data_IF_560585621985
#
_entry.id   IF_560585621985
#
_cell.length_a   1.000
_cell.length_b   1.000
_cell.length_c   1.000
_cell.angle_alpha   90.00
_cell.angle_beta   90.00
_cell.angle_gamma   90.00
#
_symmetry.space_group_name_H-M   'P 1'
#
loop_
_entity.id
_entity.type
_entity.pdbx_description
1 polymer ?
#
# COMPACT_ATOMS: atom_id res chain seq x y z
N UNK A 1 16.52 48.38 -25.91
CA UNK A 1 17.36 47.78 -24.87
C UNK A 1 16.15 47.18 -23.96
N UNK A 2 15.13 47.85 -24.32
CA UNK A 2 13.93 48.05 -23.17
C UNK A 2 12.44 46.89 -23.46
N UNK A 3 12.58 46.77 -24.56
CA UNK A 3 11.40 46.01 -25.71
C UNK A 3 11.25 44.62 -25.12
N UNK A 4 12.85 43.80 -25.34
CA UNK A 4 13.03 42.60 -24.74
C UNK A 4 12.89 42.12 -23.76
N UNK A 5 12.98 42.83 -22.42
CA UNK A 5 12.46 42.28 -21.25
C UNK A 5 11.25 42.85 -21.02
N UNK A 6 10.50 43.55 -21.88
CA UNK A 6 9.16 43.62 -21.26
C UNK A 6 8.08 42.50 -21.97
N UNK A 7 8.80 41.63 -23.20
CA UNK A 7 8.26 40.69 -23.83
C UNK A 7 8.70 39.28 -22.72
N UNK A 8 9.36 39.42 -22.33
CA UNK A 8 9.93 38.31 -21.39
C UNK A 8 8.88 38.66 -20.11
N UNK A 9 8.70 39.30 -19.45
CA UNK A 9 8.21 39.58 -18.27
C UNK A 9 6.79 39.08 -18.73
N UNK A 10 5.95 39.01 -19.86
CA UNK A 10 4.67 39.25 -20.32
C UNK A 10 4.11 37.42 -20.16
N UNK A 11 5.50 36.64 -20.55
CA UNK A 11 5.30 35.86 -21.03
C UNK A 11 5.45 34.91 -19.50
N UNK A 12 6.70 34.90 -18.56
CA UNK A 12 6.51 34.23 -17.23
C UNK A 12 5.59 34.71 -16.56
N UNK A 13 4.47 36.15 -16.69
CA UNK A 13 3.58 35.99 -15.59
C UNK A 13 2.23 35.21 -16.38
N UNK A 14 2.16 35.11 -17.71
CA UNK A 14 1.08 34.16 -18.10
C UNK A 14 1.25 32.76 -17.65
N UNK A 15 2.81 32.29 -17.84
CA UNK A 15 2.84 31.08 -17.50
C UNK A 15 2.56 30.94 -15.67
N UNK A 16 2.69 31.77 -15.18
CA UNK A 16 2.61 32.01 -13.53
C UNK A 16 1.27 31.70 -13.35
N UNK A 17 0.24 32.56 -14.14
CA UNK A 17 -1.48 32.60 -13.84
C UNK A 17 -1.77 30.98 -14.83
N UNK A 18 -1.23 30.87 -15.59
CA UNK A 18 -1.60 29.30 -16.01
C UNK A 18 -1.67 27.76 -15.08
N UNK A 19 -0.07 28.28 -14.44
CA UNK A 19 0.55 27.11 -13.44
C UNK A 19 -0.18 27.44 -12.49
N UNK A 20 -0.63 28.33 -11.78
CA UNK A 20 -1.51 28.83 -10.74
C UNK A 20 -2.80 28.30 -10.85
N UNK A 21 -3.72 28.65 -11.68
CA UNK A 21 -4.79 28.06 -12.15
C UNK A 21 -4.96 26.78 -12.52
N UNK A 22 -4.31 26.27 -12.82
CA UNK A 22 -3.98 24.80 -13.24
C UNK A 22 -4.28 23.51 -11.48
N UNK A 23 -3.32 24.54 -10.53
CA UNK A 23 -2.82 23.93 -9.70
C UNK A 23 -3.63 24.16 -8.40
N UNK A 24 -4.92 25.14 -8.72
CA UNK A 24 -6.48 25.59 -8.04
C UNK A 24 -7.44 24.66 -8.58
N UNK A 25 -7.32 24.24 -10.05
CA UNK A 25 -8.14 23.67 -10.36
C UNK A 25 -7.86 22.33 -9.82
N UNK A 26 -6.83 21.47 -9.78
CA UNK A 26 -6.61 20.49 -9.23
C UNK A 26 -7.15 20.41 -8.15
N UNK A 27 -6.63 20.80 -6.79
CA UNK A 27 -6.84 21.05 -5.56
C UNK A 27 -8.17 21.00 -5.57
N UNK A 28 -9.15 22.15 -6.19
CA UNK A 28 -10.63 21.97 -5.89
C UNK A 28 -11.59 20.38 -7.01
N UNK A 29 -10.57 19.90 -7.85
CA UNK A 29 -11.35 18.55 -8.50
C UNK A 29 -10.58 17.32 -7.73
N UNK A 30 -9.42 17.33 -7.02
CA UNK A 30 -8.89 16.47 -6.38
C UNK A 30 -10.03 15.89 -5.64
N UNK A 31 -10.24 14.83 -5.69
CA UNK A 31 -11.54 13.72 -4.76
C UNK A 31 -10.65 13.84 -3.44
N UNK A 32 -11.62 14.83 -2.22
CA UNK A 32 -11.18 14.77 -1.36
C UNK A 32 -11.41 13.17 -0.81
N UNK A 33 -10.32 12.25 -0.87
CA UNK A 33 -10.69 11.16 -0.77
C UNK A 33 -10.70 10.80 0.83
N UNK A 34 -12.80 11.26 1.48
CA UNK A 34 -12.40 10.91 2.99
C UNK A 34 -12.73 9.91 3.44
N UNK A 35 -11.10 10.17 4.36
CA UNK A 35 -10.43 9.36 4.71
C UNK A 35 -11.16 8.51 5.82
N UNK A 36 -11.53 7.02 5.78
CA UNK A 36 -12.49 6.47 6.24
C UNK A 36 -12.37 6.35 7.70
N UNK A 37 -13.01 7.17 8.81
CA UNK A 37 -11.97 7.45 10.04
C UNK A 37 -12.00 6.03 10.80
N UNK A 38 -12.73 4.82 10.32
CA UNK A 38 -12.46 3.16 10.75
C UNK A 38 -10.94 2.77 10.10
N UNK A 39 -9.91 3.61 9.37
CA UNK A 39 -9.29 2.89 8.87
C UNK A 39 -8.19 3.00 10.13
N UNK A 40 -8.14 4.10 10.74
CA UNK A 40 -7.49 4.33 12.11
C UNK A 40 -7.67 3.40 12.92
N UNK A 41 -8.97 3.16 13.01
CA UNK A 41 -9.00 1.77 14.32
C UNK A 41 -8.54 0.73 13.75
N UNK A 42 -8.70 0.81 12.34
CA UNK A 42 -8.08 -0.80 12.01
C UNK A 42 -7.04 -1.10 11.92
N UNK A 43 -6.15 0.11 11.48
CA UNK A 43 -4.70 0.17 11.63
C UNK A 43 -4.33 0.02 12.85
N UNK A 44 -4.46 0.30 13.99
CA UNK A 44 -4.43 0.25 15.53
C UNK A 44 -5.00 -1.46 15.73
N UNK A 45 -5.82 -1.71 15.32
CA UNK A 45 -6.84 -3.36 15.76
C UNK A 45 -5.44 -3.95 15.31
N UNK A 46 -5.13 -4.19 13.57
CA UNK A 46 -4.14 -4.75 13.13
C UNK A 46 -2.62 -5.06 13.57
N UNK A 47 -1.98 -3.41 14.15
CA UNK A 47 -0.68 -3.38 15.05
C UNK A 47 -1.26 -4.50 16.37
N UNK A 48 -2.05 -4.22 16.96
CA UNK A 48 -2.12 -5.36 18.56
C UNK A 48 -2.35 -6.40 17.90
N UNK A 49 -2.94 -7.25 17.09
CA UNK A 49 -2.90 -8.32 16.39
C UNK A 49 -1.80 -8.82 16.21
N UNK A 50 -0.97 -7.85 15.46
CA UNK A 50 0.57 -8.73 14.72
C UNK A 50 1.33 -7.50 15.29
N UNK A 51 2.07 -7.50 16.51
CA UNK A 51 2.84 -6.24 16.69
C UNK A 51 4.17 -6.65 15.91
N UNK A 52 4.79 -5.47 16.22
CA UNK A 52 6.20 -5.13 15.76
C UNK A 52 7.27 -6.28 16.39
N UNK A 53 8.04 -6.88 15.88
CA UNK A 53 9.03 -7.37 17.13
C UNK A 53 10.43 -7.23 16.55
N UNK A 54 11.69 -7.89 17.32
CA UNK A 54 12.74 -7.16 16.92
C UNK A 54 13.71 -8.57 16.35
N UNK A 55 12.69 -9.47 16.04
CA UNK A 55 12.94 -10.41 15.35
C UNK A 55 12.55 -10.24 13.58
N UNK A 56 12.07 -9.41 13.22
CA UNK A 56 11.57 -9.14 11.78
C UNK A 56 12.25 -8.47 11.15
N UNK A 57 12.41 -9.08 9.92
CA UNK A 57 13.08 -8.11 8.75
C UNK A 57 12.21 -6.46 8.42
N UNK A 58 11.37 -6.92 8.52
CA UNK A 58 10.73 -5.79 7.64
C UNK A 58 8.81 -6.26 8.28
N UNK A 59 8.29 -4.85 8.51
CA UNK A 59 6.75 -5.03 8.57
C UNK A 59 5.99 -3.85 8.13
N UNK A 60 4.67 -4.04 7.66
CA UNK A 60 3.89 -3.06 7.63
C UNK A 60 2.65 -3.06 7.47
N UNK A 61 2.30 -1.71 7.61
CA UNK A 61 0.25 -1.76 8.01
C UNK A 61 0.00 -1.11 6.67
N UNK A 62 -0.99 -1.04 5.74
CA UNK A 62 -1.10 -0.44 4.65
C UNK A 62 -2.63 -0.35 4.78
N UNK A 63 -3.17 1.12 4.50
CA UNK A 63 -4.59 1.12 4.20
C UNK A 63 -5.03 1.00 3.05
N UNK A 64 -6.17 0.07 1.83
CA UNK A 64 -5.88 0.11 1.19
C UNK A 64 -7.43 0.25 0.39
N UNK A 65 -7.83 1.19 -0.55
CA UNK A 65 -9.69 1.21 -0.90
C UNK A 65 -9.68 0.15 -1.60
N UNK A 66 -10.96 0.22 -1.77
CA UNK A 66 -12.01 -0.61 -2.82
C UNK A 66 -11.44 -0.80 -4.12
N UNK A 67 -11.17 -2.24 -4.23
CA UNK A 67 -10.81 -2.37 -6.07
C UNK A 67 -9.38 -2.23 -6.17
N UNK A 68 -9.12 -1.65 -5.10
CA UNK A 68 -7.01 -1.49 -5.65
C UNK A 68 -6.57 -2.01 -5.59
N UNK A 69 -5.58 -2.13 -6.99
CA UNK A 69 -4.05 -3.01 -7.01
C UNK A 69 -3.34 -2.37 -6.37
N UNK A 70 -2.44 -2.66 -5.20
CA UNK A 70 -0.97 -2.33 -4.71
C UNK A 70 0.35 -3.38 -5.13
N UNK A 71 1.38 -2.82 -5.49
CA UNK A 71 2.24 -3.71 -5.72
C UNK A 71 3.32 -3.11 -4.72
N UNK A 72 4.06 -4.45 -3.31
CA UNK A 72 5.08 -4.19 -2.00
C UNK A 72 5.79 -4.77 -2.74
N UNK A 73 7.14 -4.19 -2.80
CA UNK A 73 8.57 -4.51 -2.59
C UNK A 73 9.04 -4.37 -1.31
N UNK A 74 10.05 -5.48 -1.23
CA UNK A 74 10.92 -5.37 0.20
C UNK A 74 12.25 -5.89 -0.31
N UNK A 75 13.44 -5.24 0.07
CA UNK A 75 14.78 -5.80 -0.31
C UNK A 75 15.09 -6.73 0.94
N UNK A 76 15.32 -7.85 0.50
CA UNK A 76 15.61 -8.70 1.82
C UNK A 76 16.94 -9.75 1.26
N UNK A 77 17.45 -10.42 2.35
CA UNK A 77 18.49 -11.16 1.61
C UNK A 77 18.32 -12.64 1.18
N UNK A 78 18.97 -13.48 0.55
CA UNK A 78 18.65 -14.86 0.03
C UNK A 78 18.33 -15.65 1.63
N UNK A 79 17.10 -16.21 1.33
CA UNK A 79 17.12 -17.08 2.71
C UNK A 79 15.39 -17.13 2.25
N UNK A 80 15.24 -18.01 3.40
CA UNK A 80 13.73 -18.47 3.53
C UNK A 80 12.58 -17.62 4.56
N UNK A 81 11.52 -16.91 4.11
CA UNK A 81 11.10 -16.28 5.44
C UNK A 81 9.22 -16.28 5.48
N UNK A 82 8.90 -16.64 6.80
CA UNK A 82 7.99 -16.63 7.18
C UNK A 82 7.62 -15.04 7.15
N UNK A 83 6.34 -15.07 5.86
CA UNK A 83 5.14 -14.42 5.90
C UNK A 83 3.95 -14.17 7.00
N UNK A 84 3.63 -13.17 7.79
CA UNK A 84 2.79 -13.36 8.58
C UNK A 84 1.51 -12.03 8.17
N UNK A 85 0.17 -12.23 7.67
CA UNK A 85 -0.38 -11.44 7.18
C UNK A 85 -1.68 -11.32 7.91
N UNK A 86 -2.33 -10.36 8.36
CA UNK A 86 -3.14 -9.79 9.05
C UNK A 86 -4.17 -8.83 8.00
N UNK A 87 -5.53 -8.95 7.90
CA UNK A 87 -6.56 -8.55 7.17
C UNK A 87 -7.23 -7.99 7.97
N UNK A 88 -7.97 -6.43 7.83
CA UNK A 88 -8.77 -5.87 8.76
C UNK A 88 -9.52 -4.52 8.45
N UNK A 89 -10.98 -5.09 8.19
CA UNK A 89 -11.88 -4.11 7.51
C UNK A 89 -13.54 -4.86 7.25
N UNK A 90 -14.32 -4.02 6.73
CA UNK A 90 -15.51 -3.89 7.10
C UNK A 90 -16.34 -5.78 6.34
N UNK A 91 -17.53 -5.59 6.72
CA UNK A 91 -18.76 -7.13 6.02
C UNK A 91 -17.92 -7.10 4.48
N UNK A 92 -17.81 -8.77 4.18
CA UNK A 92 -17.61 -9.16 3.04
C UNK A 92 -16.52 -8.91 2.24
N UNK A 93 -15.18 -7.69 3.25
CA UNK A 93 -14.18 -7.59 2.14
C UNK A 93 -13.47 -8.12 2.40
N UNK A 94 -12.27 -8.50 1.01
CA UNK A 94 -11.29 -9.52 0.95
C UNK A 94 -9.87 -9.01 0.07
N UNK A 95 -9.05 -9.19 0.18
CA UNK A 95 -7.87 -9.19 -0.27
C UNK A 95 -7.38 -10.81 -0.49
N UNK A 96 -6.74 -10.25 -1.72
CA UNK A 96 -6.23 -11.43 -2.72
C UNK A 96 -4.40 -11.03 -2.36
N UNK A 97 -3.64 -11.87 -2.17
CA UNK A 97 -2.24 -11.36 -1.84
C UNK A 97 -1.52 -12.75 -2.83
N UNK A 98 -0.74 -12.56 -3.75
CA UNK A 98 0.01 -12.93 -4.33
C UNK A 98 1.45 -12.85 -5.04
N UNK A 99 2.10 -13.49 -4.82
CA UNK A 99 4.00 -13.64 -4.64
C UNK A 99 4.32 -14.24 -5.99
N UNK A 100 5.80 -13.24 -6.09
CA UNK A 100 6.51 -13.93 -6.95
C UNK A 100 6.01 -12.87 -8.50
N UNK A 101 6.90 -13.20 -9.90
CA UNK A 101 6.54 -13.10 -10.80
C UNK A 101 5.11 -13.41 -11.62
N UNK A 102 4.42 -11.93 -12.19
CA UNK A 102 3.25 -12.54 -13.26
C UNK A 102 3.14 -13.46 -14.40
N UNK A 103 2.35 -14.59 -14.05
CA UNK A 103 1.88 -15.89 -14.46
C UNK A 103 2.13 -17.09 -13.66
N UNK A 104 2.63 -17.08 -12.59
CA UNK A 104 2.36 -18.12 -11.63
C UNK A 104 1.27 -17.49 -10.90
N UNK A 105 0.16 -18.40 -10.65
CA UNK A 105 -0.72 -18.24 -9.79
C UNK A 105 -0.79 -18.68 -8.06
N UNK A 106 0.31 -18.34 -7.46
CA UNK A 106 0.30 -18.62 -5.95
C UNK A 106 -0.65 -17.54 -4.90
N UNK A 107 -1.85 -17.11 -5.63
CA UNK A 107 -2.47 -16.37 -5.03
C UNK A 107 -3.23 -16.83 -4.07
N UNK A 108 -3.25 -16.34 -3.03
CA UNK A 108 -4.69 -16.63 -1.20
C UNK A 108 -4.96 -15.81 -1.61
N UNK A 109 -6.27 -15.69 -1.15
CA UNK A 109 -7.60 -14.71 -0.64
C UNK A 109 -7.27 -14.91 1.18
N UNK A 110 -7.69 -13.73 0.83
CA UNK A 110 -7.89 -13.17 2.75
C UNK A 110 -9.29 -12.52 2.81
N UNK A 111 -10.29 -13.37 3.88
CA UNK A 111 -11.02 -12.30 4.52
C UNK A 111 -10.68 -11.31 5.20
N UNK A 112 -11.52 -10.27 5.82
CA UNK A 112 -11.24 -8.93 6.51
C UNK A 112 -11.72 -8.74 7.66
N UNK A 113 -13.23 -9.23 7.40
CA UNK A 113 -14.47 -9.32 7.59
C UNK A 113 -14.46 -9.71 9.67
N UNK A 114 -13.29 -11.36 9.18
CA UNK A 114 -13.84 -12.03 10.72
C UNK A 114 -11.98 -12.88 11.08
N UNK A 115 -11.27 -12.19 10.98
CA UNK A 115 -9.65 -12.21 10.59
C UNK A 115 -9.37 -11.88 11.94
N UNK A 116 -9.59 -12.75 13.04
CA UNK A 116 -8.93 -12.35 14.53
C UNK A 116 -7.51 -12.72 14.71
N UNK A 117 -6.88 -13.65 13.96
CA UNK A 117 -5.21 -14.83 13.50
C UNK A 117 -4.95 -14.03 12.10
N UNK A 118 -3.79 -14.18 12.59
CA UNK A 118 -2.77 -14.16 11.03
C UNK A 118 -2.14 -15.09 10.26
N UNK A 119 -2.72 -15.37 8.91
CA UNK A 119 -2.55 -16.02 8.38
C UNK A 119 -0.89 -16.28 8.25
N UNK A 120 -0.03 -17.52 8.33
CA UNK A 120 1.00 -17.60 7.29
C UNK A 120 1.73 -18.50 6.43
N UNK A 121 2.53 -18.40 6.00
CA UNK A 121 3.53 -19.17 5.06
C UNK A 121 4.81 -19.01 4.79
N UNK A 122 5.72 -19.63 4.23
CA UNK A 122 6.74 -19.56 3.75
C UNK A 122 7.48 -19.39 2.47
N UNK A 123 8.13 -18.26 2.04
CA UNK A 123 8.40 -17.72 1.03
C UNK A 123 9.96 -17.75 0.96
N UNK A 124 10.33 -18.44 -0.55
CA UNK A 124 11.86 -18.29 -0.50
C UNK A 124 12.42 -17.01 -1.41
N UNK A 125 13.09 -16.14 -0.66
CA UNK A 125 13.57 -15.02 -1.97
C UNK A 125 14.73 -15.20 -2.13
N UNK A 126 14.90 -14.60 -3.10
CA UNK A 126 16.55 -14.57 -4.62
C UNK A 126 16.77 -13.21 -4.24
N UNK A 127 16.61 -11.92 -2.79
CA UNK A 127 16.87 -10.56 -3.16
C UNK A 127 16.06 -9.91 -3.14
N UNK A 128 15.03 -10.08 -3.49
CA UNK A 128 13.64 -9.66 -3.47
C UNK A 128 12.51 -10.18 -2.95
N UNK A 129 11.56 -9.61 -2.29
CA UNK A 129 10.07 -9.95 -2.27
C UNK A 129 9.61 -8.93 -2.91
N UNK A 130 8.30 -9.73 -3.92
CA UNK A 130 7.17 -8.89 -4.63
C UNK A 130 6.01 -9.59 -4.32
N UNK A 131 4.95 -9.07 -3.80
CA UNK A 131 3.70 -9.26 -3.25
C UNK A 131 3.08 -8.01 -4.02
N UNK A 132 1.72 -8.94 -4.73
CA UNK A 132 0.17 -7.92 -5.74
C UNK A 132 -0.55 -8.20 -4.60
N UNK A 133 -1.16 -7.18 -4.40
CA UNK A 133 -2.68 -6.85 -3.22
C UNK A 133 -3.66 -6.39 -4.18
N UNK A 134 -4.61 -7.07 -4.51
CA UNK A 134 -6.00 -6.89 -4.98
C UNK A 134 -6.94 -6.57 -3.77
N UNK A 135 -7.61 -5.45 -3.87
CA UNK A 135 -8.85 -5.63 -3.00
C UNK A 135 -10.25 -5.56 -3.48
N UNK A 136 -10.99 -6.49 -3.10
CA UNK A 136 -12.20 -6.53 -3.37
C UNK A 136 -12.90 -5.38 -3.43
N UNK A 137 -14.07 -5.47 -4.10
CA UNK A 137 -15.10 -4.37 -4.26
C UNK A 137 -15.77 -3.72 -2.67
N UNK A 138 -15.68 -4.80 -2.16
CA UNK A 138 -16.14 -4.58 -0.48
C UNK A 138 -15.20 -3.63 0.30
N UNK A 139 -14.57 -2.99 -0.25
CA UNK A 139 -13.35 -2.29 0.75
C UNK A 139 -13.98 -1.31 1.38
N UNK A 140 -13.29 -0.23 1.86
CA UNK A 140 -11.98 0.06 2.34
C UNK A 140 -11.23 -1.45 3.80
N UNK A 141 -10.22 -1.75 3.76
CA UNK A 141 -9.29 -2.50 4.63
C UNK A 141 -7.92 -2.31 4.90
N UNK A 142 -7.51 -2.22 5.88
CA UNK A 142 -5.96 -2.41 6.33
C UNK A 142 -5.77 -3.93 6.41
N UNK A 143 -4.13 -3.91 5.94
CA UNK A 143 -3.61 -5.07 5.35
C UNK A 143 -2.42 -5.14 6.62
N UNK A 144 -2.28 -5.79 7.17
CA UNK A 144 -0.87 -5.78 7.88
C UNK A 144 -0.23 -7.27 7.62
N UNK A 145 1.27 -6.70 7.14
CA UNK A 145 2.31 -7.92 7.55
C UNK A 145 3.30 -7.80 8.08
N UNK A 146 3.94 -9.03 8.45
CA UNK A 146 5.55 -8.97 8.83
C UNK A 146 6.46 -9.95 8.63
N UNK A 147 7.43 -10.07 8.23
CA UNK A 147 8.47 -10.56 7.46
C UNK A 147 9.48 -11.06 8.47
N UNK A 148 9.76 -12.29 8.97
CA UNK A 148 10.56 -12.67 9.27
C UNK A 148 11.71 -14.13 9.00
N UNK A 149 12.79 -13.85 9.05
CA UNK A 149 14.24 -14.93 8.41
C UNK A 149 13.36 -16.36 9.41
N UNK A 150 13.19 -17.44 8.22
CA UNK A 150 13.35 -18.83 9.15
C UNK A 150 14.87 -19.24 9.10
N UNK A 151 15.29 -19.45 10.39
CA UNK A 151 16.56 -19.80 10.30
C UNK A 151 16.47 -21.76 10.21
N UNK A 152 16.44 -21.92 9.50
CA UNK A 152 16.26 -23.03 8.98
C UNK A 152 18.02 -23.73 10.03
N UNK A 153 17.65 -24.76 10.80
CA UNK A 153 18.51 -25.80 11.31
C UNK A 153 19.58 -26.17 10.43
#
# INVERSE_FOLDING_TARGET
MTGERARGVVLYLSAAVLLAGGALWWFRTAPNDEIDPRIEQWSQAALRLLPDTDEQETAATLPLGAGVDREVEANLENGSYLVRILCVGGPDSQVRVRLGQEGSDSGRGLSCDRTTEPDSFTVGTAGQLRMTLTVGPAGPVVLRYALQRQNTP
#
